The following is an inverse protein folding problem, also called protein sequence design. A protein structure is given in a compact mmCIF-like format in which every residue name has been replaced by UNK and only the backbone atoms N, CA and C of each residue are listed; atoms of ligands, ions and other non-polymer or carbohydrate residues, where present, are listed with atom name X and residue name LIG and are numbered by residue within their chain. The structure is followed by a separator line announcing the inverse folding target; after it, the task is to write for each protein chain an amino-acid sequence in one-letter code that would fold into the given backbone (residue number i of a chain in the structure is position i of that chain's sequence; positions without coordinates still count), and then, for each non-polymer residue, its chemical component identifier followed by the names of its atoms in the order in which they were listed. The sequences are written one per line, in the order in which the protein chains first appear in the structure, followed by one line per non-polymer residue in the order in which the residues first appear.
data_IF_147575848874
#
_entry.id   IF_147575848874
#
_cell.length_a   1.000
_cell.length_b   1.000
_cell.length_c   1.000
_cell.angle_alpha   90.00
_cell.angle_beta   90.00
_cell.angle_gamma   90.00
#
_symmetry.space_group_name_H-M   'P 1'
#
loop_
_entity.id
_entity.type
_entity.pdbx_description
1 polymer ?
#
# COMPACT_ATOMS: atom_id res chain seq x y z
N UNK A 1 -22.45 2.14 14.38
CA UNK A 1 -24.09 2.63 14.11
C UNK A 1 -23.88 4.02 13.67
N UNK A 2 -23.49 5.01 13.83
CA UNK A 2 -23.62 6.48 13.17
C UNK A 2 -23.52 6.29 12.36
N UNK A 3 -21.96 5.57 12.10
CA UNK A 3 -21.15 5.50 10.24
C UNK A 3 -22.04 4.97 9.81
N UNK A 4 -22.27 3.54 9.97
CA UNK A 4 -23.80 2.96 8.80
C UNK A 4 -24.61 3.25 8.38
N UNK A 5 -25.06 4.63 9.62
CA UNK A 5 -26.63 5.60 9.28
C UNK A 5 -25.84 6.75 7.69
N UNK A 6 -25.02 7.12 8.26
CA UNK A 6 -24.25 8.17 7.42
C UNK A 6 -24.05 7.42 6.50
N UNK A 7 -23.33 6.48 6.30
CA UNK A 7 -23.00 5.62 4.68
C UNK A 7 -23.76 5.12 3.65
N UNK A 8 -25.30 4.72 4.57
CA UNK A 8 -26.53 4.14 4.22
C UNK A 8 -27.07 5.81 3.42
N UNK A 9 -27.42 6.57 3.97
CA UNK A 9 -27.78 7.94 3.63
C UNK A 9 -27.41 8.60 2.20
N UNK A 10 -25.78 8.23 2.27
CA UNK A 10 -25.52 8.99 1.43
C UNK A 10 -25.32 8.08 -0.51
N UNK A 11 -25.22 6.71 0.12
CA UNK A 11 -25.48 5.92 -1.39
C UNK A 11 -26.41 6.49 -2.29
N UNK A 12 -27.62 6.80 -2.08
CA UNK A 12 -28.30 7.13 -3.09
C UNK A 12 -28.25 8.54 -3.97
N UNK A 13 -29.13 8.83 -5.16
CA UNK A 13 -28.78 9.44 -6.06
C UNK A 13 -28.90 10.93 -5.38
N UNK A 14 -29.53 11.08 -4.78
CA UNK A 14 -30.23 12.62 -3.77
C UNK A 14 -29.08 13.13 -3.05
N UNK A 15 -27.40 11.92 -2.56
CA UNK A 15 -26.90 12.06 -1.56
C UNK A 15 -25.73 13.79 -1.82
N UNK A 16 -25.56 13.71 -2.90
CA UNK A 16 -24.63 14.46 -3.46
C UNK A 16 -24.15 15.90 -2.76
N UNK A 17 -25.38 16.43 -2.25
CA UNK A 17 -25.36 17.78 -1.47
C UNK A 17 -24.75 17.90 -0.05
N UNK A 18 -24.83 16.07 0.39
CA UNK A 18 -25.15 15.95 1.98
C UNK A 18 -23.21 15.64 2.25
N UNK A 19 -22.42 14.86 0.65
CA UNK A 19 -21.19 14.74 0.04
C UNK A 19 -20.36 16.09 0.66
N UNK A 20 -21.03 17.18 -0.02
CA UNK A 20 -20.29 17.99 -0.39
C UNK A 20 -20.17 19.10 1.38
N UNK A 21 -21.15 18.83 2.31
CA UNK A 21 -21.31 19.60 3.27
C UNK A 21 -20.34 18.43 4.21
N UNK A 22 -20.30 17.28 3.98
CA UNK A 22 -19.51 16.35 4.33
C UNK A 22 -17.65 16.71 4.40
N UNK A 23 -17.54 17.14 2.46
CA UNK A 23 -16.43 17.46 2.46
C UNK A 23 -16.13 18.57 3.23
N UNK A 24 -16.88 19.99 3.78
CA UNK A 24 -16.63 20.69 4.15
C UNK A 24 -16.54 20.99 5.77
N UNK A 25 -17.53 20.09 6.28
CA UNK A 25 -17.26 20.08 7.80
C UNK A 25 -16.17 19.40 8.65
N UNK A 26 -15.33 19.00 8.26
CA UNK A 26 -13.87 17.98 8.71
C UNK A 26 -13.79 16.69 8.55
N UNK A 27 -15.26 16.17 8.50
CA UNK A 27 -15.81 14.77 8.96
C UNK A 27 -15.24 13.48 8.54
N UNK A 28 -14.07 14.05 7.41
CA UNK A 28 -13.31 13.35 6.97
C UNK A 28 -12.18 12.90 7.64
N UNK A 29 -11.72 13.89 8.47
CA UNK A 29 -10.57 14.18 9.07
C UNK A 29 -10.35 13.28 11.05
N UNK A 30 -11.72 13.46 10.89
CA UNK A 30 -12.58 12.66 12.44
C UNK A 30 -12.28 11.33 12.04
N UNK A 31 -13.15 11.16 10.83
CA UNK A 31 -13.02 9.12 10.14
C UNK A 31 -11.91 8.57 10.25
N UNK A 32 -10.57 9.42 10.03
CA UNK A 32 -9.60 9.03 9.47
C UNK A 32 -8.72 8.73 11.05
N UNK A 33 -8.85 9.90 11.74
CA UNK A 33 -8.42 9.99 13.40
C UNK A 33 -8.81 8.60 14.00
N UNK A 34 -10.26 8.05 13.79
CA UNK A 34 -11.30 7.08 14.09
C UNK A 34 -9.94 5.86 13.76
N UNK A 35 -10.15 5.63 12.81
CA UNK A 35 -9.21 4.72 12.01
C UNK A 35 -8.22 4.46 12.51
N UNK A 36 -7.26 5.31 12.65
CA UNK A 36 -6.05 5.16 13.22
C UNK A 36 -5.50 5.09 14.68
N UNK A 37 -6.85 5.23 15.04
CA UNK A 37 -6.52 5.24 17.18
C UNK A 37 -6.38 3.65 17.11
N UNK A 38 -5.52 3.01 17.78
CA UNK A 38 -5.30 1.76 18.33
C UNK A 38 -6.38 1.22 19.30
N UNK A 39 -7.66 1.90 19.96
CA UNK A 39 -8.47 1.55 20.70
C UNK A 39 -9.83 0.91 19.88
N UNK A 40 -9.62 1.67 18.90
CA UNK A 40 -10.92 1.08 17.74
C UNK A 40 -11.05 0.03 17.66
N UNK A 41 -12.73 -0.23 17.96
CA UNK A 41 -13.03 -1.63 17.13
C UNK A 41 -12.59 -2.01 15.72
N UNK A 42 -12.23 -3.20 15.67
CA UNK A 42 -12.30 -3.31 13.53
C UNK A 42 -13.28 -3.04 12.81
N UNK A 43 -14.61 -3.08 13.80
CA UNK A 43 -16.33 -3.40 12.66
C UNK A 43 -16.05 -1.61 12.94
N UNK A 44 -15.49 -0.82 14.27
CA UNK A 44 -16.08 0.91 13.74
C UNK A 44 -14.60 1.16 12.61
N UNK A 45 -13.74 0.42 12.76
CA UNK A 45 -12.48 0.71 11.31
C UNK A 45 -13.02 0.69 10.02
N UNK A 46 -13.53 -0.67 9.93
CA UNK A 46 -14.35 -0.94 8.92
C UNK A 46 -15.71 -0.33 8.39
N UNK A 47 -16.64 0.39 8.96
CA UNK A 47 -17.45 1.52 8.90
C UNK A 47 -17.04 3.02 9.00
N UNK A 48 -15.73 3.08 8.96
CA UNK A 48 -15.16 4.33 8.54
C UNK A 48 -14.66 4.19 7.27
N UNK A 49 -13.91 2.52 7.02
CA UNK A 49 -13.17 2.85 5.52
C UNK A 49 -14.32 2.43 4.38
N UNK A 50 -15.48 2.02 4.85
CA UNK A 50 -17.02 2.06 3.83
C UNK A 50 -17.47 3.07 3.70
N UNK A 51 -17.63 4.23 4.87
CA UNK A 51 -17.62 5.74 4.75
C UNK A 51 -16.77 6.71 3.99
N UNK A 52 -15.92 6.43 3.54
CA UNK A 52 -14.89 6.88 3.27
C UNK A 52 -14.86 6.59 1.34
N UNK A 53 -15.03 4.88 1.29
CA UNK A 53 -15.47 4.45 0.01
C UNK A 53 -16.37 5.03 -0.44
N UNK A 54 -17.66 4.99 0.33
CA UNK A 54 -19.11 5.66 -0.62
C UNK A 54 -18.81 7.15 -0.73
N UNK A 55 -17.99 8.10 0.12
CA UNK A 55 -17.52 8.89 -0.44
C UNK A 55 -16.81 9.51 -1.76
N UNK A 56 -15.20 8.36 -1.61
CA UNK A 56 -14.67 8.29 -2.90
C UNK A 56 -15.23 8.04 -4.33
N UNK A 57 -16.67 7.65 -4.14
CA UNK A 57 -17.95 7.16 -5.38
C UNK A 57 -18.53 8.30 -5.92
N UNK A 58 -18.52 9.19 -5.35
CA UNK A 58 -19.38 10.68 -5.74
C UNK A 58 -18.27 11.35 -6.39
N UNK A 59 -17.48 10.94 -7.42
CA UNK A 59 -16.54 11.15 -8.39
C UNK A 59 -15.22 12.44 -7.89
N UNK A 60 -14.41 12.70 -9.09
CA UNK A 60 -12.87 12.89 -8.81
C UNK A 60 -12.81 14.13 -7.73
N UNK A 61 -13.47 15.01 -8.01
CA UNK A 61 -13.06 16.12 -6.82
C UNK A 61 -13.11 15.38 -5.13
N UNK A 62 -14.32 14.58 -4.84
CA UNK A 62 -14.37 13.61 -3.69
C UNK A 62 -12.87 12.77 -3.51
N UNK A 63 -12.94 12.13 -4.27
CA UNK A 63 -11.22 11.76 -4.42
C UNK A 63 -9.61 11.98 -4.33
N UNK A 64 -9.71 13.26 -4.92
CA UNK A 64 -8.92 14.53 -4.61
C UNK A 64 -9.18 14.66 -3.11
N UNK A 65 -9.90 14.84 -2.68
CA UNK A 65 -9.87 15.60 -1.10
C UNK A 65 -9.75 14.49 0.01
N UNK A 66 -10.47 13.05 -0.20
CA UNK A 66 -9.89 12.33 0.45
C UNK A 66 -8.19 12.16 0.26
N UNK A 67 -7.59 12.09 -1.10
CA UNK A 67 -6.04 12.27 -1.07
C UNK A 67 -5.48 13.20 -0.23
N UNK A 68 -6.17 14.50 -0.53
CA UNK A 68 -5.73 15.91 1.02
C UNK A 68 -5.40 15.73 2.05
N UNK A 69 -6.36 15.17 2.83
CA UNK A 69 -6.98 14.31 4.32
C UNK A 69 -6.07 13.74 4.49
N UNK A 70 -4.48 12.87 3.59
CA UNK A 70 -3.91 12.07 4.33
C UNK A 70 -4.43 10.63 4.62
N UNK A 71 -5.69 10.15 3.66
CA UNK A 71 -6.20 9.57 3.69
C UNK A 71 -5.49 7.94 2.86
N UNK A 72 -4.67 7.80 2.09
CA UNK A 72 -3.66 7.10 1.56
C UNK A 72 -2.65 6.35 3.07
N UNK A 73 -2.10 7.43 3.67
CA UNK A 73 -1.19 7.47 4.70
C UNK A 73 -2.05 6.53 5.46
N UNK A 74 -3.43 6.76 6.48
CA UNK A 74 -3.78 5.98 7.38
C UNK A 74 -3.98 4.59 6.78
N UNK A 75 -5.43 4.85 5.65
CA UNK A 75 -5.14 3.58 5.29
C UNK A 75 -3.91 2.54 5.02
N UNK A 76 -3.07 2.83 4.48
CA UNK A 76 -1.79 2.38 4.55
C UNK A 76 -0.90 1.77 5.42
N UNK A 77 -1.23 2.90 6.63
CA UNK A 77 -1.19 1.96 8.09
C UNK A 77 -1.90 1.17 8.42
N UNK A 78 -3.27 1.28 8.93
CA UNK A 78 -4.10 0.40 8.61
C UNK A 78 -3.74 -0.88 8.50
N UNK A 79 -3.89 -0.83 6.53
CA UNK A 79 -3.40 -2.63 5.88
C UNK A 79 -1.77 -2.94 6.80
N UNK A 80 -0.64 -2.05 7.23
CA UNK A 80 0.26 -2.36 7.97
C UNK A 80 0.49 -3.08 9.23
N UNK A 81 -0.82 -2.78 9.90
CA UNK A 81 -1.27 -3.36 11.23
C UNK A 81 -1.99 -4.59 11.53
N UNK A 82 -2.99 -4.26 10.57
CA UNK A 82 -4.30 -5.01 10.44
C UNK A 82 -3.89 -6.55 9.97
N UNK A 83 -5.08 -7.64 10.77
CA UNK A 83 -4.90 -8.96 10.60
C UNK A 83 -6.22 -9.36 10.24
N UNK A 84 -7.08 -8.32 10.00
CA UNK A 84 -8.20 -8.95 10.16
C UNK A 84 -8.48 -8.60 8.59
N UNK A 85 -8.94 -9.57 7.77
CA UNK A 85 -9.25 -9.85 6.52
C UNK A 85 -10.11 -8.72 5.42
N UNK A 86 -11.43 -8.75 6.26
CA UNK A 86 -12.43 -7.62 5.93
C UNK A 86 -12.41 -6.24 6.16
N UNK A 87 -11.37 -5.59 6.70
CA UNK A 87 -10.41 -4.59 7.26
C UNK A 87 -9.69 -4.50 5.62
N UNK A 88 -8.70 -5.28 5.48
CA UNK A 88 -7.81 -5.46 4.70
C UNK A 88 -8.46 -5.16 3.30
N UNK A 89 -9.26 -6.01 2.95
CA UNK A 89 -10.46 -6.09 2.01
C UNK A 89 -10.44 -4.58 1.29
N UNK A 90 -11.45 -3.89 2.58
CA UNK A 90 -11.98 -2.59 2.00
C UNK A 90 -11.01 -1.60 2.07
N UNK A 91 -10.25 -1.77 2.64
CA UNK A 91 -8.81 -0.57 2.86
C UNK A 91 -8.32 -1.11 1.38
N UNK A 92 -7.95 -1.63 0.61
CA UNK A 92 -7.40 -2.34 -0.74
C UNK A 92 -8.21 -1.75 -1.50
N UNK A 93 -9.81 -1.59 -1.67
CA UNK A 93 -10.92 -1.20 -2.26
C UNK A 93 -11.18 0.31 -2.32
N UNK A 94 -10.77 0.64 -1.03
CA UNK A 94 -10.66 2.13 -1.17
C UNK A 94 -9.35 2.74 -1.73
N UNK A 95 -7.80 2.24 -1.74
CA UNK A 95 -7.26 2.81 -2.59
C UNK A 95 -7.34 2.55 -3.55
N UNK A 96 -7.78 1.77 -4.51
CA UNK A 96 -8.07 1.01 -5.63
C UNK A 96 -9.42 2.70 -6.18
N UNK A 97 -10.69 2.75 -5.73
CA UNK A 97 -11.28 3.36 -5.83
C UNK A 97 -10.80 4.87 -6.06
N UNK A 98 -10.13 5.43 -5.30
CA UNK A 98 -9.18 6.50 -4.66
C UNK A 98 -8.06 6.43 -6.40
N UNK A 99 -7.54 5.44 -7.19
CA UNK A 99 -6.86 5.71 -7.52
C UNK A 99 -7.65 5.82 -8.85
N UNK A 100 -8.40 4.57 -9.48
CA UNK A 100 -8.72 4.82 -10.58
C UNK A 100 -9.40 6.19 -11.18
N UNK A 101 -9.37 6.29 -12.38
CA UNK A 101 -9.91 7.74 -12.85
C UNK A 101 -9.25 8.78 -12.65
N UNK A 102 -8.29 8.65 -11.45
CA UNK A 102 -7.81 9.79 -10.41
C UNK A 102 -5.93 9.85 -10.94
N UNK A 103 -5.70 10.22 -11.99
CA UNK A 103 -4.33 10.53 -12.54
C UNK A 103 -3.38 10.87 -11.79
N UNK A 104 -3.93 12.24 -10.74
CA UNK A 104 -3.16 13.32 -9.99
C UNK A 104 -2.71 12.26 -8.79
N UNK A 105 -3.31 11.96 -8.09
CA UNK A 105 -2.97 11.48 -6.69
C UNK A 105 -2.72 9.63 -7.31
N UNK A 106 -2.72 9.42 -8.89
CA UNK A 106 -2.31 7.63 -8.68
C UNK A 106 -1.00 7.48 -8.46
N UNK A 107 -0.02 8.06 -8.76
CA UNK A 107 1.63 8.56 -8.32
C UNK A 107 1.91 8.43 -6.64
N UNK A 108 0.81 8.80 -6.03
CA UNK A 108 1.20 8.43 -4.28
C UNK A 108 0.40 8.03 -3.69
N UNK A 109 -0.51 6.82 -4.04
CA UNK A 109 -0.76 5.81 -4.33
C UNK A 109 0.17 4.45 -4.42
N UNK A 110 0.52 4.82 -5.93
CA UNK A 110 1.37 4.01 -5.72
C UNK A 110 2.94 3.90 -5.06
N UNK A 111 3.45 5.23 -4.88
CA UNK A 111 4.59 5.43 -3.98
C UNK A 111 3.76 5.12 -2.56
N UNK A 112 2.70 4.84 -1.98
CA UNK A 112 2.59 4.34 -0.47
C UNK A 112 2.43 2.65 -0.92
N UNK A 113 1.92 2.14 -1.63
CA UNK A 113 2.16 0.88 -2.06
C UNK A 113 3.30 0.36 -2.03
N UNK A 114 4.46 1.09 -2.52
CA UNK A 114 6.19 1.30 -2.22
C UNK A 114 6.94 1.40 -0.88
N UNK A 115 5.77 1.75 0.03
CA UNK A 115 6.38 1.93 1.16
C UNK A 115 5.68 1.13 1.89
N UNK A 116 4.81 0.57 1.78
CA UNK A 116 4.21 -1.00 2.37
C UNK A 116 4.85 -2.46 2.07
N UNK A 117 6.17 -2.18 1.02
CA UNK A 117 7.03 -3.89 0.97
C UNK A 117 7.88 -3.87 2.55
N UNK A 118 8.53 -2.68 2.81
CA UNK A 118 8.81 -2.91 4.21
C UNK A 118 8.47 -4.02 4.72
N UNK A 119 6.90 -4.44 5.18
CA UNK A 119 5.99 -4.42 5.86
C UNK A 119 6.42 -5.72 6.60
N UNK A 120 6.55 -5.96 7.45
CA UNK A 120 6.89 -7.65 8.53
C UNK A 120 5.52 -8.53 8.21
N UNK A 121 4.42 -7.76 7.73
CA UNK A 121 3.25 -8.49 7.30
C UNK A 121 3.01 -9.45 5.87
N UNK A 122 3.71 -10.22 6.15
CA UNK A 122 3.28 -11.04 4.17
C UNK A 122 2.39 -11.06 3.76
N UNK A 123 1.43 -10.94 4.54
CA UNK A 123 -0.08 -10.58 3.61
C UNK A 123 -0.11 -8.90 3.20
N UNK A 124 0.25 -8.17 3.95
CA UNK A 124 0.46 -6.68 3.67
C UNK A 124 1.28 -6.88 2.55
N UNK A 125 2.54 -7.20 2.44
CA UNK A 125 3.47 -7.32 1.17
C UNK A 125 3.16 -7.57 -0.22
N UNK A 126 2.55 -9.02 -0.05
CA UNK A 126 1.43 -9.57 -1.04
C UNK A 126 0.61 -8.91 -1.74
N UNK A 127 -0.25 -8.07 -0.94
CA UNK A 127 -1.44 -7.24 -1.35
C UNK A 127 -0.54 -5.80 -1.97
N UNK A 128 0.41 -4.95 -1.78
CA UNK A 128 1.16 -4.24 -1.65
C UNK A 128 1.64 -4.88 -3.50
N UNK A 129 2.17 -5.93 -3.75
CA UNK A 129 3.17 -6.15 -5.17
C UNK A 129 1.85 -6.27 -6.04
N UNK A 130 0.66 -6.81 -5.68
CA UNK A 130 -0.56 -7.15 -6.84
C UNK A 130 -1.33 -5.81 -7.48
N UNK A 131 -1.38 -4.60 -6.00
CA UNK A 131 -1.77 -3.51 -6.27
C UNK A 131 -0.91 -2.79 -7.10
N UNK A 132 0.65 -2.51 -6.76
CA UNK A 132 1.76 -2.00 -7.82
C UNK A 132 1.38 -2.50 -9.32
N UNK A 133 1.08 -3.80 -9.35
CA UNK A 133 1.07 -4.40 -10.49
C UNK A 133 -0.15 -4.20 -11.21
N UNK A 134 -1.23 -3.51 -10.41
CA UNK A 134 -2.88 -3.67 -11.28
C UNK A 134 -2.80 -2.34 -11.74
N UNK A 135 -2.30 -1.41 -11.04
CA UNK A 135 -2.07 0.26 -11.43
C UNK A 135 -0.53 0.66 -12.49
N UNK A 136 0.15 -0.43 -12.48
CA UNK A 136 1.50 -0.31 -13.20
C UNK A 136 1.10 -0.06 -14.47
N UNK A 137 0.02 -0.47 -15.11
CA UNK A 137 0.00 0.92 -17.08
C UNK A 137 -0.85 1.74 -16.97
N UNK A 138 -0.98 2.60 -15.99
CA UNK A 138 -1.78 3.65 -15.64
C UNK A 138 -0.98 4.52 -15.33
N UNK A 139 0.50 4.28 -14.42
CA UNK A 139 0.98 4.79 -13.58
C UNK A 139 2.95 5.03 -14.58
N UNK A 140 3.24 6.10 -14.85
CA UNK A 140 4.81 6.37 -15.13
C UNK A 140 5.77 5.78 -13.94
N UNK A 141 6.29 4.46 -14.33
CA UNK A 141 7.00 3.76 -12.69
C UNK A 141 8.14 4.67 -12.44
N UNK A 142 8.52 4.38 -11.22
CA UNK A 142 9.30 5.64 -10.45
C UNK A 142 10.43 4.92 -10.18
N UNK A 143 11.69 5.19 -10.06
CA UNK A 143 12.96 4.56 -9.46
C UNK A 143 12.96 3.70 -8.30
N UNK A 144 12.20 4.40 -7.14
CA UNK A 144 12.16 4.35 -5.95
C UNK A 144 11.49 2.58 -5.76
N UNK A 145 10.92 2.41 -6.68
CA UNK A 145 10.73 0.89 -6.30
C UNK A 145 11.68 -0.27 -6.56
N UNK A 146 12.50 -0.07 -7.27
CA UNK A 146 13.65 -1.11 -7.68
C UNK A 146 13.90 -1.53 -6.38
N UNK A 147 14.67 -0.63 -5.48
CA UNK A 147 15.36 -1.49 -4.37
C UNK A 147 14.16 -2.09 -3.36
N UNK A 148 13.20 -1.08 -3.21
CA UNK A 148 12.29 -2.75 -2.29
C UNK A 148 11.72 -4.01 -2.83
N UNK A 149 11.70 -3.48 -4.75
CA UNK A 149 11.05 -5.14 -4.95
C UNK A 149 12.10 -6.45 -4.95
N UNK A 150 13.56 -5.63 -5.16
CA UNK A 150 14.51 -6.53 -4.72
C UNK A 150 14.53 -7.49 -3.63
N UNK A 151 14.66 -6.01 -2.34
CA UNK A 151 14.60 -6.63 -0.61
C UNK A 151 13.73 -7.44 -0.58
N UNK A 152 12.48 -7.25 -0.57
CA UNK A 152 11.40 -7.23 0.00
C UNK A 152 10.06 -8.51 -0.71
N UNK A 153 10.76 -8.25 -1.98
CA UNK A 153 9.70 -8.93 -3.23
C UNK A 153 10.76 -10.54 -3.29
N UNK A 154 11.54 -10.53 -4.37
CA UNK A 154 12.67 -11.30 -4.43
C UNK A 154 13.26 -11.76 -3.18
N UNK A 155 13.84 -10.94 -2.52
CA UNK A 155 14.39 -11.36 -1.07
C UNK A 155 13.22 -12.40 -0.36
N UNK A 156 12.04 -12.19 -0.37
CA UNK A 156 10.90 -12.95 0.68
C UNK A 156 10.87 -14.33 0.70
N UNK A 157 10.30 -14.72 1.78
CA UNK A 157 10.40 -16.02 2.39
C UNK A 157 9.38 -17.01 1.30
N UNK A 158 8.02 -15.54 1.42
CA UNK A 158 7.09 -16.57 0.37
C UNK A 158 6.96 -16.67 -0.95
N UNK A 159 6.85 -17.96 -1.28
CA UNK A 159 6.74 -18.10 -2.58
C UNK A 159 5.38 -17.08 -3.28
N UNK A 160 4.42 -16.80 -2.70
CA UNK A 160 3.26 -15.75 -3.58
C UNK A 160 3.87 -14.52 -3.85
N UNK A 161 4.48 -13.96 -2.62
CA UNK A 161 5.57 -12.38 -2.86
C UNK A 161 6.21 -12.63 -4.04
N UNK A 162 7.18 -13.28 -4.05
CA UNK A 162 8.24 -13.80 -5.10
C UNK A 162 7.99 -14.00 -6.38
N UNK A 163 6.20 -14.73 -6.88
CA UNK A 163 5.87 -14.52 -7.71
C UNK A 163 5.30 -13.09 -8.18
N UNK A 164 4.57 -12.57 -7.47
CA UNK A 164 3.96 -11.25 -7.70
C UNK A 164 5.48 -10.29 -8.06
N UNK A 165 6.30 -10.37 -7.26
CA UNK A 165 7.57 -9.45 -7.53
C UNK A 165 8.05 -9.51 -8.67
N UNK A 166 8.25 -10.94 -9.13
CA UNK A 166 8.69 -11.37 -11.05
C UNK A 166 7.86 -10.67 -12.09
N UNK A 167 6.76 -10.95 -11.49
CA UNK A 167 5.88 -10.37 -12.67
C UNK A 167 6.04 -9.22 -12.83
N UNK A 168 5.67 -8.00 -11.70
CA UNK A 168 5.70 -7.14 -11.87
C UNK A 168 7.10 -6.26 -12.07
N UNK A 169 8.65 -6.87 -11.82
CA UNK A 169 9.98 -6.82 -11.87
C UNK A 169 10.03 -6.77 -14.15
N UNK A 170 9.58 -8.25 -14.40
CA UNK A 170 9.23 -8.06 -16.02
C UNK A 170 8.36 -7.43 -16.44
N UNK A 171 7.45 -6.79 -16.03
CA UNK A 171 6.87 -5.78 -16.90
C UNK A 171 8.21 -4.42 -16.62
N UNK A 172 8.36 -3.96 -15.50
CA UNK A 172 9.24 -2.68 -15.40
C UNK A 172 10.18 -2.85 -16.36
N UNK A 173 11.05 -3.83 -16.44
CA UNK A 173 11.94 -4.32 -17.20
C UNK A 173 11.52 -3.94 -18.94
N UNK A 174 10.35 -3.36 -19.44
CA UNK A 174 10.17 -2.72 -20.52
C UNK A 174 9.83 -1.55 -20.51
N UNK A 175 10.56 -0.60 -19.57
CA UNK A 175 10.45 0.60 -19.19
C UNK A 175 11.85 1.05 -19.30
N UNK A 176 11.56 2.75 -18.58
CA UNK A 176 13.09 3.27 -18.84
C UNK A 176 13.72 2.96 -17.50
N UNK A 177 13.21 2.58 -16.39
CA UNK A 177 13.48 2.08 -15.10
C UNK A 177 14.12 0.37 -15.19
N UNK A 178 14.61 0.24 -16.16
CA UNK A 178 14.89 -0.83 -16.42
C UNK A 178 16.64 -0.97 -15.39
N UNK A 179 17.26 0.13 -15.87
CA UNK A 179 18.94 -0.07 -15.31
C UNK A 179 19.00 -0.33 -13.47
N UNK A 180 17.42 0.85 -13.11
CA UNK A 180 17.54 0.54 -11.91
C UNK A 180 17.73 -0.85 -11.22
N UNK A 181 16.43 -1.74 -11.73
CA UNK A 181 16.19 -2.79 -11.59
C UNK A 181 17.60 -4.12 -11.76
N UNK A 182 18.51 -3.12 -12.68
CA UNK A 182 19.29 -4.22 -12.93
C UNK A 182 20.43 -3.79 -11.97
N UNK A 183 20.67 -2.54 -11.32
CA UNK A 183 21.28 -2.05 -10.74
C UNK A 183 21.23 -2.79 -9.18
N UNK A 184 19.82 -2.44 -8.57
CA UNK A 184 19.60 -2.93 -7.37
C UNK A 184 20.10 -4.48 -7.35
N UNK A 185 19.87 -5.18 -8.32
CA UNK A 185 20.31 -6.97 -8.60
C UNK A 185 21.24 -6.99 -8.19
N UNK A 186 22.15 -6.11 -8.97
CA UNK A 186 23.83 -6.31 -8.67
C UNK A 186 24.24 -5.84 -7.49
N UNK A 187 23.51 -4.76 -6.84
CA UNK A 187 23.78 -4.70 -5.53
C UNK A 187 23.32 -5.61 -4.35
N UNK A 188 22.51 -6.36 -4.48
CA UNK A 188 21.88 -7.58 -3.92
C UNK A 188 23.00 -8.41 -4.09
N UNK A 189 23.27 -8.76 -5.21
CA UNK A 189 23.97 -9.58 -4.83
C UNK A 189 25.66 -9.78 -4.14
N UNK A 190 26.30 -8.02 -4.49
CA UNK A 190 27.19 -7.99 -3.90
C UNK A 190 27.31 -8.01 -2.09
N UNK A 191 26.16 -7.51 -1.92
CA UNK A 191 25.93 -7.62 -0.73
C UNK A 191 25.53 -9.18 -0.02
N UNK A 192 24.87 -9.80 -0.88
CA UNK A 192 25.32 -11.05 -0.58
C UNK A 192 26.67 -11.76 -0.59
N UNK A 193 27.42 -11.82 -1.37
CA UNK A 193 28.86 -11.97 -1.38
C UNK A 193 29.99 -11.24 -0.17
N UNK A 194 29.82 -10.47 0.37
CA UNK A 194 30.32 -9.82 1.13
C UNK A 194 29.35 -10.00 2.37
N UNK A 195 28.53 -10.55 3.06
CA UNK A 195 27.96 -11.17 3.76
C UNK A 195 28.50 -12.79 4.19
N UNK A 196 28.50 -13.60 2.86
CA UNK A 196 29.35 -14.93 2.75
C UNK A 196 30.73 -14.79 3.51
N UNK A 197 31.41 -13.57 2.79
CA UNK A 197 32.78 -13.62 3.28
C UNK A 197 32.93 -13.64 4.59
N UNK A 198 32.30 -12.43 4.85
CA UNK A 198 32.31 -12.05 6.37
C UNK A 198 31.98 -12.91 7.72
N UNK A 199 30.93 -13.99 7.08
CA UNK A 199 30.46 -14.98 8.20
C UNK A 199 31.04 -16.14 7.97
N UNK A 200 31.74 -16.49 6.49
CA UNK A 200 32.98 -17.68 6.74
C UNK A 200 34.08 -17.28 7.36
N UNK A 201 35.00 -16.11 7.33
CA UNK A 201 35.83 -16.27 8.56
C UNK A 201 35.61 -15.61 9.81
N UNK A 202 34.10 -15.39 10.09
CA UNK A 202 33.80 -15.80 11.43
C UNK A 202 33.54 -17.22 12.16
N UNK A 203 33.18 -18.03 11.51
CA UNK A 203 33.23 -19.72 11.98
C UNK A 203 34.55 -20.33 11.70
N UNK A 204 35.62 -19.51 11.09
CA UNK A 204 36.99 -20.17 11.18
C UNK A 204 37.50 -19.92 12.27
N UNK A 205 36.99 -18.61 12.99
CA UNK A 205 37.81 -17.62 14.45
C UNK A 205 37.02 -18.87 15.37
N UNK A 206 36.34 -19.33 15.59
CA UNK A 206 35.68 -19.84 16.48
C UNK A 206 35.77 -21.60 16.58
N UNK A 207 36.19 -22.31 15.48
CA UNK A 207 36.78 -23.83 15.86
C UNK A 207 37.70 -23.31 17.21
N UNK A 208 37.40 -24.38 17.61
CA UNK A 208 38.37 -24.95 19.01
C UNK A 208 39.72 -25.56 18.49
N UNK A 209 40.71 -24.46 18.78
CA UNK A 209 42.46 -25.02 18.58
C UNK A 209 42.63 -26.33 19.39
N UNK A 210 42.56 -27.34 18.48
CA UNK A 210 42.49 -28.91 19.37
C UNK A 210 44.17 -28.56 19.58
#
# INVERSE_FOLDING_TARGET
MVLVAISRFIHPVGGLEFVDELLDSGAILTVLEMISLKKTSDEDRIQGVDLLQCISENGIQAKEMLCKSGTIRVICEALAISENTELVEKSRKLLMGISTGNPKYLSHVYRAFIALLPCDSPSAVHLALRMLRTVQEEVEPIKEIAAPLIQYGFGSMHGEIRYEARHLALDLLKTDIASHIYQAIFKALIDCEEWITVNYVRQDKLAPSR
#
